data_IF_017924660182
#
_entry.id   IF_017924660182
#
_cell.length_a   1.000
_cell.length_b   1.000
_cell.length_c   1.000
_cell.angle_alpha   90.00
_cell.angle_beta   90.00
_cell.angle_gamma   90.00
#
_symmetry.space_group_name_H-M   'P 1'
#
loop_
_entity.id
_entity.type
_entity.pdbx_description
1 polymer ?
#
# COMPACT_ATOMS: atom_id res chain seq x y z
N UNK A 1 -1.45 -28.11 46.14
CA UNK A 1 -0.14 -27.73 45.27
C UNK A 1 -1.04 -27.69 43.85
N UNK A 2 -1.59 -26.79 42.97
CA UNK A 2 -1.76 -26.59 41.73
C UNK A 2 -0.77 -26.60 41.01
N UNK A 3 -0.53 -27.31 39.58
CA UNK A 3 0.55 -27.27 38.82
C UNK A 3 0.35 -25.91 37.79
N UNK A 4 1.36 -25.13 37.66
CA UNK A 4 1.42 -24.15 36.72
C UNK A 4 1.06 -24.35 35.42
N UNK A 5 0.16 -23.83 34.74
CA UNK A 5 -0.65 -24.01 33.14
C UNK A 5 0.39 -22.80 32.67
N UNK A 6 1.25 -23.65 31.43
CA UNK A 6 1.74 -22.36 31.08
C UNK A 6 1.51 -21.77 29.86
N UNK A 7 1.54 -20.52 29.75
CA UNK A 7 1.26 -19.33 28.66
C UNK A 7 1.53 -20.09 27.71
N UNK A 8 0.97 -20.73 27.15
CA UNK A 8 0.53 -20.93 25.60
C UNK A 8 0.82 -19.15 24.65
N UNK A 9 2.16 -18.93 24.60
CA UNK A 9 2.19 -17.41 24.08
C UNK A 9 1.46 -17.42 22.36
N UNK A 10 0.52 -16.89 22.36
CA UNK A 10 -0.27 -16.38 21.04
C UNK A 10 0.50 -15.58 19.94
N UNK A 11 1.41 -16.19 19.38
CA UNK A 11 1.72 -15.27 17.81
C UNK A 11 1.04 -15.85 17.08
N UNK A 12 -0.37 -14.76 16.56
CA UNK A 12 -0.69 -14.78 15.15
C UNK A 12 -1.52 -14.14 14.49
N UNK A 13 -1.81 -13.79 13.53
CA UNK A 13 -2.09 -12.73 12.25
C UNK A 13 -3.33 -13.56 12.37
N UNK A 14 -4.13 -13.81 13.31
CA UNK A 14 -5.56 -14.94 13.00
C UNK A 14 -6.67 -14.59 12.61
N UNK A 15 -6.53 -13.22 11.99
CA UNK A 15 -7.94 -12.39 11.84
C UNK A 15 -8.01 -12.44 10.49
N UNK A 16 -6.85 -12.72 9.34
CA UNK A 16 -6.89 -12.86 8.31
C UNK A 16 -7.26 -14.48 7.71
N UNK A 17 -8.61 -14.22 7.27
CA UNK A 17 -9.35 -15.74 6.40
C UNK A 17 -7.83 -16.34 5.49
N UNK A 18 -7.47 -18.10 6.20
CA UNK A 18 -6.90 -18.46 5.59
C UNK A 18 -6.51 -18.67 3.97
N UNK A 19 -5.85 -17.46 3.38
CA UNK A 19 -4.75 -17.49 2.13
C UNK A 19 -4.00 -17.92 2.72
N UNK A 20 -3.30 -18.72 2.91
CA UNK A 20 -1.65 -19.11 3.34
C UNK A 20 -1.33 -18.41 2.03
N UNK A 21 -0.01 -17.63 2.04
CA UNK A 21 1.31 -17.56 0.73
C UNK A 21 1.98 -18.79 0.86
N UNK A 22 2.31 -18.85 -0.41
CA UNK A 22 3.04 -19.79 -0.65
C UNK A 22 4.54 -19.65 0.30
N UNK A 23 5.20 -20.34 0.66
CA UNK A 23 6.34 -20.20 1.66
C UNK A 23 5.77 -18.80 2.54
N UNK A 24 4.58 -18.91 3.05
CA UNK A 24 4.21 -18.48 3.68
C UNK A 24 5.94 -17.41 4.80
N UNK A 25 6.46 -18.72 5.33
CA UNK A 25 7.57 -18.33 6.50
C UNK A 25 9.00 -17.38 5.79
N UNK A 26 8.54 -17.14 4.61
CA UNK A 26 9.45 -16.16 4.08
C UNK A 26 9.58 -14.82 4.82
N UNK A 27 7.83 -14.38 4.99
CA UNK A 27 7.90 -13.29 5.98
C UNK A 27 7.99 -13.38 7.81
N UNK A 28 8.56 -14.69 7.53
CA UNK A 28 8.94 -14.57 9.36
C UNK A 28 10.49 -14.16 9.65
N UNK A 29 9.95 -12.83 10.31
CA UNK A 29 11.22 -12.50 11.01
C UNK A 29 11.60 -12.34 12.47
N UNK A 30 12.76 -12.12 13.18
CA UNK A 30 12.97 -12.38 14.78
C UNK A 30 12.36 -11.06 15.46
N UNK A 31 11.02 -11.27 15.80
CA UNK A 31 10.66 -9.98 16.91
C UNK A 31 11.08 -10.02 18.02
N UNK A 32 11.30 -9.09 18.76
CA UNK A 32 11.54 -9.24 20.39
C UNK A 32 10.61 -9.95 20.98
N UNK A 33 10.69 -10.56 21.93
CA UNK A 33 9.73 -11.56 23.10
C UNK A 33 9.45 -10.91 24.05
N UNK A 34 11.05 -10.19 24.71
CA UNK A 34 10.99 -9.53 26.12
C UNK A 34 11.05 -8.60 26.16
N UNK A 35 10.87 -7.38 27.00
CA UNK A 35 11.23 -6.05 27.09
C UNK A 35 12.65 -5.60 26.97
N UNK A 36 13.93 -6.34 27.34
CA UNK A 36 15.51 -6.56 27.04
C UNK A 36 16.02 -6.28 25.47
N UNK A 37 15.22 -7.45 24.97
CA UNK A 37 15.16 -7.76 23.48
C UNK A 37 14.52 -6.28 23.04
N UNK A 38 13.20 -5.96 23.21
CA UNK A 38 12.74 -5.10 22.39
C UNK A 38 14.02 -3.76 22.91
N UNK A 39 14.36 -3.60 23.69
CA UNK A 39 15.49 -2.36 24.10
C UNK A 39 16.42 -2.46 22.97
N UNK A 40 16.91 -3.42 22.84
CA UNK A 40 18.22 -3.62 22.17
C UNK A 40 18.03 -4.02 20.95
N UNK A 41 16.69 -4.10 20.26
CA UNK A 41 16.18 -3.95 18.94
C UNK A 41 15.62 -2.24 18.76
N UNK A 42 15.83 -1.44 19.38
CA UNK A 42 15.50 -0.05 19.47
C UNK A 42 16.29 0.53 18.89
N UNK A 43 17.50 0.04 19.86
CA UNK A 43 18.61 0.83 19.92
C UNK A 43 19.34 0.55 18.54
N UNK A 44 18.98 -0.98 18.34
CA UNK A 44 19.84 -1.20 17.09
C UNK A 44 19.40 -0.42 15.77
N UNK A 45 17.90 -0.14 15.62
CA UNK A 45 17.60 0.27 14.36
C UNK A 45 17.80 2.38 14.93
N UNK A 46 17.95 2.79 15.64
CA UNK A 46 18.21 3.85 16.01
C UNK A 46 19.41 3.91 15.32
N UNK A 47 20.58 2.71 15.85
CA UNK A 47 22.00 2.63 15.14
C UNK A 47 21.49 2.44 13.51
N UNK A 48 20.70 2.07 13.08
CA UNK A 48 20.50 1.80 11.86
C UNK A 48 20.33 3.03 10.72
N UNK A 49 19.28 3.37 11.38
CA UNK A 49 18.73 4.65 10.84
C UNK A 49 20.06 5.67 11.07
N UNK A 50 20.49 5.91 12.07
CA UNK A 50 21.96 7.28 11.99
C UNK A 50 22.91 7.14 11.23
N UNK A 51 23.28 5.51 10.54
CA UNK A 51 24.12 4.96 9.42
C UNK A 51 23.37 5.26 7.81
N UNK A 52 22.28 5.65 8.25
CA UNK A 52 21.75 6.10 7.01
C UNK A 52 22.47 6.88 6.31
N UNK A 53 22.38 7.30 5.11
CA UNK A 53 23.24 8.31 4.38
C UNK A 53 22.40 8.25 2.91
N UNK A 54 22.18 9.54 2.63
CA UNK A 54 21.07 10.19 1.51
C UNK A 54 21.93 9.91 0.43
N UNK A 55 21.86 8.72 -0.56
CA UNK A 55 22.31 8.20 -1.58
C UNK A 55 22.05 8.64 -3.18
N UNK A 56 22.14 8.97 -4.03
CA UNK A 56 21.46 9.36 -5.28
C UNK A 56 21.76 8.26 -5.85
N UNK A 57 21.88 7.22 -5.91
CA UNK A 57 22.00 5.82 -6.29
C UNK A 57 22.72 4.86 -5.43
N UNK A 58 22.55 3.41 -5.54
CA UNK A 58 22.93 2.29 -4.72
C UNK A 58 22.28 1.30 -5.31
N UNK A 59 23.58 -0.07 -4.68
CA UNK A 59 23.20 -1.66 -5.21
C UNK A 59 22.32 -2.38 -3.82
N UNK A 60 21.91 -2.90 -4.26
CA UNK A 60 21.03 -3.39 -3.00
C UNK A 60 21.44 -4.85 -3.02
N UNK A 61 22.11 -6.09 -2.28
CA UNK A 61 22.07 -7.14 -2.52
C UNK A 61 21.14 -7.59 -1.90
N UNK A 62 20.89 -8.49 -2.80
CA UNK A 62 19.61 -9.46 -2.40
C UNK A 62 20.03 -10.98 -1.82
N UNK A 63 19.51 -10.76 -0.83
CA UNK A 63 19.80 -11.83 0.12
C UNK A 63 18.89 -13.56 -0.43
N UNK A 64 17.67 -13.45 -0.39
CA UNK A 64 16.82 -13.54 -0.44
C UNK A 64 15.58 -13.66 -0.94
N UNK A 65 14.64 -14.33 -2.32
CA UNK A 65 13.95 -14.07 -2.95
C UNK A 65 12.44 -14.75 -2.54
N UNK A 66 11.45 -14.04 -2.49
CA UNK A 66 10.11 -15.13 -2.24
C UNK A 66 9.72 -15.92 -3.14
N UNK A 67 9.22 -17.07 -3.31
CA UNK A 67 9.42 -18.36 -4.40
C UNK A 67 8.77 -17.49 -5.73
N UNK A 68 9.70 -17.66 -6.73
CA UNK A 68 9.60 -17.28 -8.10
C UNK A 68 7.98 -17.61 -8.60
N UNK A 69 8.27 -18.82 -8.82
CA UNK A 69 6.50 -20.06 -9.54
C UNK A 69 5.90 -19.39 -8.83
N UNK A 70 5.41 -18.65 -7.89
CA UNK A 70 3.96 -17.95 -7.54
C UNK A 70 4.39 -16.64 -7.64
N UNK A 71 4.63 -15.91 -8.33
CA UNK A 71 4.94 -14.53 -9.03
C UNK A 71 3.47 -14.54 -10.09
N UNK A 72 2.22 -14.22 -10.00
CA UNK A 72 1.17 -13.63 -10.65
C UNK A 72 1.26 -13.29 -11.57
N UNK A 73 2.19 -12.67 -12.32
CA UNK A 73 2.95 -12.43 -13.49
C UNK A 73 3.53 -13.28 -14.09
N UNK A 74 3.58 -14.30 -14.01
CA UNK A 74 4.16 -16.37 -14.81
C UNK A 74 2.76 -16.68 -15.31
N UNK A 75 1.95 -16.65 -14.57
CA UNK A 75 0.59 -16.98 -14.62
C UNK A 75 -0.38 -16.80 -15.19
N UNK A 76 -0.42 -15.40 -15.27
CA UNK A 76 -1.23 -14.70 -16.12
C UNK A 76 -1.08 -15.15 -17.85
N UNK A 77 -2.14 -15.99 -18.65
CA UNK A 77 -2.06 -15.92 -20.13
C UNK A 77 -1.89 -14.87 -20.61
N UNK A 78 -1.04 -14.05 -20.85
CA UNK A 78 -0.14 -13.19 -21.83
C UNK A 78 -1.28 -12.28 -23.01
N UNK A 79 -2.32 -12.37 -22.73
CA UNK A 79 -2.92 -11.98 -24.10
C UNK A 79 -4.60 -11.09 -24.06
N UNK A 80 -4.93 -10.44 -22.78
CA UNK A 80 -5.80 -9.14 -22.70
C UNK A 80 -5.11 -8.03 -23.43
N UNK A 81 -5.97 -7.59 -24.33
CA UNK A 81 -5.02 -6.53 -25.10
C UNK A 81 -4.83 -5.18 -24.43
N UNK A 82 -5.78 -5.63 -23.18
CA UNK A 82 -6.22 -3.92 -22.08
C UNK A 82 -4.76 -3.99 -20.88
N UNK A 83 -4.35 -4.88 -21.24
CA UNK A 83 -3.17 -4.88 -19.76
C UNK A 83 -2.11 -4.18 -20.50
N UNK A 84 -1.15 -3.62 -19.59
CA UNK A 84 0.20 -3.09 -19.42
C UNK A 84 0.96 -4.65 -19.87
N UNK A 85 1.90 -5.18 -21.02
CA UNK A 85 3.15 -5.86 -21.10
C UNK A 85 3.94 -6.52 -20.09
N UNK A 86 4.07 -7.67 -19.45
CA UNK A 86 4.88 -7.93 -18.68
C UNK A 86 6.11 -7.90 -19.11
N UNK A 87 7.29 -7.01 -18.67
CA UNK A 87 8.69 -7.10 -19.53
C UNK A 87 9.14 -8.70 -20.28
N UNK A 88 9.81 -9.01 -20.76
CA UNK A 88 10.43 -10.25 -21.53
C UNK A 88 11.22 -10.86 -20.44
N UNK A 89 12.27 -10.21 -19.60
CA UNK A 89 13.11 -10.84 -18.94
C UNK A 89 12.38 -11.26 -17.51
N UNK A 90 11.43 -10.25 -17.29
CA UNK A 90 10.67 -11.24 -16.07
C UNK A 90 9.63 -12.55 -16.62
N UNK A 91 9.25 -12.83 -18.01
CA UNK A 91 8.76 -13.67 -18.38
C UNK A 91 9.76 -14.52 -18.62
N UNK A 92 11.44 -14.77 -18.82
CA UNK A 92 12.18 -15.29 -19.19
C UNK A 92 12.25 -16.63 -18.20
N UNK A 93 12.65 -18.06 -18.47
CA UNK A 93 12.29 -18.86 -17.33
C UNK A 93 14.08 -18.62 -16.44
N UNK A 94 14.93 -17.66 -17.01
CA UNK A 94 15.97 -17.67 -16.17
C UNK A 94 15.24 -16.88 -15.11
N UNK A 95 14.33 -16.24 -14.89
CA UNK A 95 13.90 -15.34 -14.10
C UNK A 95 13.61 -16.09 -12.78
N UNK A 96 12.92 -17.50 -13.46
CA UNK A 96 12.36 -18.29 -12.14
C UNK A 96 13.34 -19.26 -11.99
N UNK A 97 14.93 -19.10 -12.25
CA UNK A 97 15.89 -20.40 -11.91
C UNK A 97 16.36 -19.54 -10.97
N UNK A 98 16.90 -20.72 -9.68
CA UNK A 98 17.13 -20.14 -8.41
C UNK A 98 18.43 -20.24 -9.07
N UNK A 99 18.82 -20.52 -10.02
CA UNK A 99 20.73 -20.50 -10.06
C UNK A 99 21.35 -19.18 -11.05
N UNK A 100 20.00 -18.36 -11.51
CA UNK A 100 19.98 -17.23 -11.94
C UNK A 100 20.20 -15.73 -11.00
N UNK A 101 21.72 -15.03 -11.25
CA UNK A 101 21.53 -13.94 -9.98
C UNK A 101 20.64 -12.98 -10.53
N UNK A 102 19.62 -12.37 -9.62
CA UNK A 102 19.24 -11.03 -10.33
C UNK A 102 20.06 -10.14 -8.99
N UNK A 103 20.15 -8.57 -9.85
CA UNK A 103 20.55 -7.74 -9.30
C UNK A 103 19.47 -6.47 -9.47
N UNK A 104 19.72 -5.41 -8.11
CA UNK A 104 18.87 -4.25 -8.04
C UNK A 104 20.05 -2.98 -8.25
N UNK A 105 19.01 -2.19 -8.82
CA UNK A 105 20.09 -0.95 -8.63
C UNK A 105 19.18 0.09 -8.28
N UNK A 106 19.26 0.93 -7.16
CA UNK A 106 18.78 1.91 -6.82
C UNK A 106 19.09 3.23 -7.94
N UNK A 107 18.05 4.25 -8.54
CA UNK A 107 18.91 4.90 -9.50
C UNK A 107 18.29 6.52 -9.48
N UNK A 108 16.76 6.42 -8.75
CA UNK A 108 16.31 7.87 -8.78
C UNK A 108 15.19 7.51 -7.10
N UNK A 109 15.76 8.35 -6.22
CA UNK A 109 14.51 8.24 -5.37
C UNK A 109 13.06 8.75 -5.42
N UNK A 110 11.93 7.84 -5.00
CA UNK A 110 10.44 8.73 -5.57
C UNK A 110 9.68 8.77 -4.52
N UNK A 111 9.84 8.54 -3.06
CA UNK A 111 9.63 8.87 -1.86
C UNK A 111 10.77 8.05 -0.47
N UNK A 112 11.29 8.71 -0.34
CA UNK A 112 12.10 8.65 0.85
C UNK A 112 12.58 9.74 2.01
N UNK A 113 13.11 9.22 3.40
CA UNK A 113 13.77 9.83 4.12
C UNK A 113 12.80 9.05 5.43
N UNK A 114 13.03 10.10 6.53
CA UNK A 114 12.65 9.63 8.07
C UNK A 114 10.94 9.48 7.84
N UNK A 115 10.72 8.94 8.91
CA UNK A 115 8.60 9.00 9.18
C UNK A 115 8.51 8.30 7.59
N UNK A 116 8.61 7.84 6.80
CA UNK A 116 8.11 7.06 5.73
C UNK A 116 8.63 5.58 5.94
N UNK A 117 7.23 4.75 6.56
CA UNK A 117 7.58 3.27 6.79
C UNK A 117 8.07 2.59 5.46
N UNK A 118 8.11 3.02 4.04
CA UNK A 118 8.60 2.99 3.09
C UNK A 118 9.80 3.13 2.52
N UNK A 119 10.71 3.07 1.70
CA UNK A 119 11.75 4.12 1.10
C UNK A 119 11.27 3.25 -0.52
N UNK A 120 10.15 4.26 -1.69
CA UNK A 120 10.53 3.50 -2.80
C UNK A 120 11.21 4.77 -3.89
N UNK A 121 11.71 3.85 -4.18
CA UNK A 121 12.68 4.17 -5.55
C UNK A 121 12.04 3.69 -6.72
N UNK A 122 12.84 4.15 -7.31
CA UNK A 122 13.02 3.64 -9.38
C UNK A 122 14.21 3.15 -9.46
N UNK A 123 14.51 1.90 -10.30
CA UNK A 123 15.45 1.39 -10.09
C UNK A 123 15.20 0.51 -11.11
N UNK A 124 16.29 -0.32 -11.56
CA UNK A 124 16.92 -1.06 -12.85
C UNK A 124 16.98 -2.67 -12.16
N UNK A 125 16.05 -3.94 -13.11
CA UNK A 125 16.24 -4.96 -12.60
C UNK A 125 16.89 -5.98 -13.16
N UNK A 126 18.15 -6.15 -13.28
CA UNK A 126 19.11 -7.34 -13.93
C UNK A 126 18.51 -8.81 -13.54
N UNK A 127 18.55 -9.45 -14.63
CA UNK A 127 18.57 -11.32 -14.47
C UNK A 127 20.05 -11.45 -15.28
N UNK A 128 20.56 -12.41 -14.55
CA UNK A 128 22.12 -13.10 -15.45
C UNK A 128 21.87 -14.54 -15.16
N UNK A 129 22.14 -15.50 -15.87
CA UNK A 129 22.15 -16.75 -15.78
C UNK A 129 23.24 -17.40 -16.38
N UNK A 130 23.74 -18.19 -15.86
CA UNK A 130 25.20 -18.93 -16.42
C UNK A 130 25.30 -19.55 -17.62
N UNK A 131 26.10 -19.04 -19.06
CA UNK A 131 25.62 -19.46 -20.04
C UNK A 131 24.55 -19.01 -20.80
N UNK A 132 24.01 -17.84 -20.70
CA UNK A 132 22.53 -17.62 -21.14
C UNK A 132 22.97 -16.13 -21.89
N UNK A 133 22.14 -15.81 -22.55
CA UNK A 133 22.11 -14.08 -23.53
C UNK A 133 21.96 -13.39 -22.29
N UNK A 134 22.15 -12.56 -22.44
CA UNK A 134 22.26 -10.90 -21.64
C UNK A 134 20.55 -10.28 -21.73
N UNK A 135 19.98 -10.45 -20.66
CA UNK A 135 18.59 -9.83 -20.95
C UNK A 135 18.65 -8.61 -20.65
N UNK A 136 17.70 -7.65 -21.32
CA UNK A 136 18.01 -5.94 -21.02
C UNK A 136 17.30 -6.15 -19.74
N UNK A 137 17.40 -4.79 -19.38
CA UNK A 137 17.26 -4.37 -18.26
C UNK A 137 15.79 -4.31 -18.19
N UNK A 138 15.27 -4.47 -16.64
CA UNK A 138 13.65 -4.09 -16.53
C UNK A 138 13.67 -2.87 -15.40
N UNK A 139 13.07 -1.89 -16.01
CA UNK A 139 12.87 -0.46 -14.98
C UNK A 139 11.42 -1.19 -13.86
N UNK A 140 11.75 -0.94 -12.90
CA UNK A 140 11.11 -1.17 -11.90
C UNK A 140 11.04 -0.01 -10.57
N UNK A 141 9.94 -0.52 -9.93
CA UNK A 141 10.18 0.44 -8.26
C UNK A 141 10.11 -0.84 -7.56
N UNK A 142 11.22 -0.49 -6.55
CA UNK A 142 11.60 -0.79 -5.37
C UNK A 142 11.22 -0.26 -4.34
N UNK A 143 10.03 -1.15 -3.60
CA UNK A 143 9.73 -0.22 -2.34
C UNK A 143 10.15 -1.16 -0.74
N UNK A 144 10.98 -0.51 -0.55
CA UNK A 144 11.75 -1.13 0.64
C UNK A 144 11.07 -1.17 1.87
N UNK A 145 10.80 -2.01 3.24
CA UNK A 145 9.87 -1.72 4.03
C UNK A 145 11.55 -2.13 4.85
N UNK A 146 12.30 -0.53 5.14
CA UNK A 146 12.72 -0.16 5.96
C UNK A 146 12.55 0.11 7.53
N UNK A 147 12.76 -1.21 8.56
CA UNK A 147 12.29 -0.61 10.03
C UNK A 147 13.05 0.24 10.55
N UNK A 148 13.86 0.43 10.42
CA UNK A 148 14.94 1.82 10.87
C UNK A 148 14.14 2.92 10.62
N UNK A 149 13.35 3.04 9.83
CA UNK A 149 12.48 4.32 9.41
C UNK A 149 10.87 4.16 10.02
N UNK A 150 10.69 3.38 10.49
CA UNK A 150 8.97 3.23 11.27
C UNK A 150 9.37 3.57 12.21
N UNK A 151 8.10 4.65 13.01
CA UNK A 151 7.67 5.18 14.26
C UNK A 151 8.35 4.33 15.24
N UNK A 152 8.64 5.38 15.79
CA UNK A 152 9.38 4.22 17.30
C UNK A 152 7.71 3.06 17.95
N UNK A 153 8.15 1.80 18.30
CA UNK A 153 7.29 0.86 18.31
C UNK A 153 6.71 1.71 19.88
N UNK A 154 6.97 2.23 20.77
CA UNK A 154 7.03 2.80 21.89
C UNK A 154 5.71 3.68 21.64
N UNK A 155 5.26 4.43 20.43
CA UNK A 155 4.19 5.01 19.91
C UNK A 155 3.06 4.23 19.47
N UNK A 156 3.06 2.73 19.71
CA UNK A 156 1.74 1.73 19.37
C UNK A 156 1.63 1.12 20.63
N UNK A 157 1.68 2.15 21.57
CA UNK A 157 0.61 1.41 23.10
C UNK A 157 1.77 0.49 23.70
N UNK A 158 2.93 0.97 24.66
CA UNK A 158 4.41 0.69 24.77
C UNK A 158 4.26 -0.76 25.32
N UNK A 159 2.88 -0.61 26.12
CA UNK A 159 3.03 -2.37 27.05
C UNK A 159 2.07 -3.60 26.43
N UNK A 160 1.03 -3.39 24.93
CA UNK A 160 0.38 -3.50 24.37
C UNK A 160 0.88 -4.04 23.30
N UNK A 161 2.03 -3.55 22.64
CA UNK A 161 2.41 -3.41 21.46
C UNK A 161 2.99 -4.85 21.11
N UNK A 162 4.17 -5.06 22.19
CA UNK A 162 4.96 -6.68 22.29
C UNK A 162 3.99 -7.51 22.17
N UNK A 163 2.99 -7.48 23.20
CA UNK A 163 2.12 -8.55 23.55
C UNK A 163 0.98 -8.97 22.57
N UNK A 164 0.31 -7.98 22.30
CA UNK A 164 -0.47 -7.62 21.35
C UNK A 164 -0.20 -8.10 19.56
N UNK A 165 1.07 -7.57 19.20
CA UNK A 165 1.85 -7.75 18.39
C UNK A 165 0.19 -6.84 17.01
N UNK A 166 0.42 -5.10 17.94
CA UNK A 166 -0.53 -4.17 17.29
C UNK A 166 0.56 -3.68 16.53
N UNK A 167 1.86 -3.06 16.59
CA UNK A 167 3.14 -3.00 16.04
C UNK A 167 3.15 -3.46 14.52
N UNK A 168 3.05 -2.58 13.49
CA UNK A 168 3.15 -2.71 12.15
C UNK A 168 5.01 -3.23 11.95
N UNK A 169 5.48 -4.15 11.22
CA UNK A 169 6.46 -4.40 11.23
C UNK A 169 6.35 -4.75 9.57
N UNK A 170 7.95 -4.09 8.97
CA UNK A 170 8.31 -4.36 7.39
C UNK A 170 8.14 -5.90 6.72
N UNK A 171 8.52 -7.00 7.78
CA UNK A 171 8.03 -7.92 7.43
C UNK A 171 6.41 -8.18 7.39
N UNK A 172 5.70 -7.77 8.01
CA UNK A 172 4.18 -7.98 8.02
C UNK A 172 3.68 -7.11 7.55
N UNK A 173 4.11 -5.69 6.75
CA UNK A 173 3.70 -4.87 5.88
C UNK A 173 3.86 -5.41 3.98
N UNK A 174 5.10 -5.87 4.06
CA UNK A 174 5.73 -7.03 3.02
C UNK A 174 4.65 -7.91 2.47
N UNK A 175 4.52 -8.81 3.75
CA UNK A 175 3.76 -9.88 3.59
C UNK A 175 2.00 -9.42 3.30
N UNK A 176 1.60 -8.53 3.91
CA UNK A 176 -0.21 -7.79 3.65
C UNK A 176 -0.13 -7.82 1.90
N UNK A 177 1.01 -6.82 1.09
CA UNK A 177 1.39 -5.80 0.24
C UNK A 177 1.48 -7.64 -0.68
N UNK A 178 2.08 -8.38 -0.17
CA UNK A 178 2.21 -9.79 -1.38
C UNK A 178 0.88 -10.69 -1.71
N UNK A 179 0.52 -10.20 -0.05
CA UNK A 179 -1.27 -11.50 -0.25
C UNK A 179 -2.40 -10.44 -0.90
N UNK A 180 -2.50 -9.02 -0.67
CA UNK A 180 -3.08 -8.51 -1.78
C UNK A 180 -3.03 -8.76 -3.22
N UNK A 181 -1.71 -8.59 -3.60
CA UNK A 181 -1.22 -8.31 -5.16
C UNK A 181 -1.50 -10.17 -5.10
N UNK A 182 -1.40 -10.58 -4.11
CA UNK A 182 -1.57 -12.42 -4.78
C UNK A 182 -3.39 -12.82 -5.42
N UNK A 183 -4.15 -12.14 -4.47
CA UNK A 183 -5.67 -12.03 -5.05
C UNK A 183 -5.88 -11.48 -5.51
N UNK A 184 -5.26 -10.39 -5.88
CA UNK A 184 -5.40 -8.87 -6.80
C UNK A 184 -4.97 -9.22 -8.49
N UNK A 185 -4.54 -11.08 -8.65
CA UNK A 185 -3.78 -11.24 -10.17
C UNK A 185 -4.27 -10.65 -10.86
N UNK A 186 -5.66 -10.58 -11.25
CA UNK A 186 -6.61 -10.22 -12.55
C UNK A 186 -6.64 -8.68 -12.66
N UNK A 187 -6.04 -7.89 -11.38
CA UNK A 187 -6.23 -6.62 -12.05
C UNK A 187 -4.17 -6.29 -12.36
N UNK A 188 -3.51 -7.11 -12.14
CA UNK A 188 -2.28 -6.55 -12.26
C UNK A 188 -2.10 -6.30 -13.65
N UNK A 189 -1.33 -5.24 -13.97
CA UNK A 189 -1.27 -4.95 -15.63
C UNK A 189 -2.39 -3.90 -16.27
N UNK A 190 -2.99 -3.78 -14.98
CA UNK A 190 -4.37 -3.12 -15.34
C UNK A 190 -4.52 -1.86 -14.22
N UNK A 191 -5.47 -2.13 -13.37
CA UNK A 191 -6.07 -1.06 -12.02
C UNK A 191 -4.48 -1.50 -11.10
N UNK A 192 -3.92 -1.96 -10.88
CA UNK A 192 -2.53 -1.91 -10.38
C UNK A 192 -1.10 -2.28 -10.87
N UNK A 193 -0.09 -2.11 -10.18
CA UNK A 193 1.49 -2.42 -11.41
C UNK A 193 1.50 -4.04 -10.66
N UNK A 194 2.07 -4.44 -11.93
CA UNK A 194 2.91 -5.98 -12.30
C UNK A 194 3.74 -6.24 -10.95
N UNK A 195 3.57 -7.15 -9.88
CA UNK A 195 4.69 -7.65 -8.89
C UNK A 195 5.50 -8.40 -9.44
N UNK A 196 6.74 -8.41 -9.49
CA UNK A 196 7.88 -8.84 -9.74
C UNK A 196 8.43 -9.71 -8.94
N UNK A 197 7.64 -9.30 -7.81
CA UNK A 197 7.72 -10.47 -6.28
C UNK A 197 8.57 -9.63 -4.96
N UNK A 198 8.59 -10.21 -3.85
CA UNK A 198 9.26 -9.79 -2.88
C UNK A 198 10.64 -10.56 -2.46
N UNK A 199 11.39 -9.43 -1.86
CA UNK A 199 12.91 -9.31 -2.08
C UNK A 199 13.50 -9.40 -0.37
N UNK A 200 14.27 -10.45 0.47
CA UNK A 200 15.55 -9.91 1.54
C UNK A 200 16.39 -9.21 0.89
N UNK A 201 16.37 -7.67 1.56
CA UNK A 201 17.67 -7.04 1.06
C UNK A 201 18.43 -6.57 2.46
N UNK A 202 19.89 -6.92 1.53
CA UNK A 202 21.04 -6.20 2.81
C UNK A 202 20.84 -5.06 2.05
N UNK A 203 21.11 -3.93 2.85
CA UNK A 203 21.12 -2.41 2.58
C UNK A 203 22.83 -2.23 2.57
N UNK A 204 23.17 -0.95 2.51
CA UNK A 204 24.75 -0.26 2.34
C UNK A 204 25.13 -0.43 3.73
N UNK A 205 24.37 -0.28 5.06
CA UNK A 205 24.98 -0.05 6.31
C UNK A 205 24.31 -1.49 6.88
N UNK A 206 23.98 -2.25 6.23
CA UNK A 206 24.13 -3.90 6.79
C UNK A 206 23.01 -4.07 7.41
N UNK A 207 21.64 -2.96 7.19
CA UNK A 207 20.08 -3.55 7.95
C UNK A 207 19.48 -4.72 6.84
N UNK A 208 18.94 -5.47 7.26
CA UNK A 208 18.01 -6.76 6.24
C UNK A 208 16.57 -5.85 6.42
N UNK A 209 15.87 -5.80 5.10
CA UNK A 209 14.67 -5.15 4.98
C UNK A 209 14.21 -6.29 4.00
N UNK A 210 12.48 -5.91 3.73
CA UNK A 210 11.94 -6.64 3.11
C UNK A 210 11.80 -5.28 2.00
N UNK A 211 11.37 -5.90 0.69
CA UNK A 211 11.42 -5.28 -0.66
C UNK A 211 10.28 -6.08 -1.54
N UNK A 212 9.35 -5.04 -1.79
CA UNK A 212 8.16 -5.04 -2.96
C UNK A 212 9.05 -4.72 -4.29
N UNK A 213 9.08 -5.27 -5.03
CA UNK A 213 9.59 -5.05 -6.64
C UNK A 213 8.75 -5.02 -7.90
N UNK A 214 8.21 -3.91 -8.22
CA UNK A 214 6.95 -4.24 -8.90
C UNK A 214 7.32 -3.05 -10.36
N UNK A 215 6.48 -2.64 -11.99
CA UNK A 215 5.86 -2.23 -12.67
C UNK A 215 6.65 -0.92 -12.57
N UNK A 216 7.21 -0.41 -12.70
CA UNK A 216 7.36 1.21 -12.78
C UNK A 216 6.78 1.86 -13.95
N UNK A 217 5.36 2.03 -13.25
CA UNK A 217 4.16 2.53 -14.40
C UNK A 217 4.00 4.12 -14.45
N UNK A 218 4.19 4.37 -15.58
CA UNK A 218 5.09 6.03 -16.38
C UNK A 218 3.24 6.53 -16.33
N UNK A 219 2.78 7.87 -15.78
CA UNK A 219 1.68 8.45 -15.27
C UNK A 219 1.61 9.58 -14.43
N UNK A 220 1.12 10.61 -13.71
CA UNK A 220 1.49 11.39 -12.77
C UNK A 220 0.46 10.79 -11.44
N UNK A 221 0.87 11.34 -10.49
CA UNK A 221 0.53 11.02 -9.24
C UNK A 221 -1.04 12.15 -9.03
N UNK A 222 -1.83 11.48 -8.38
CA UNK A 222 -2.89 11.77 -8.27
C UNK A 222 -3.07 13.45 -7.77
N UNK A 223 -1.65 13.27 -6.96
CA UNK A 223 -1.57 14.81 -6.00
C UNK A 223 -1.48 16.43 -6.96
N UNK A 224 -0.93 15.60 -8.10
CA UNK A 224 -0.40 16.86 -9.35
C UNK A 224 -1.78 16.96 -9.98
N UNK A 225 -3.04 16.14 -9.90
CA UNK A 225 -4.37 16.07 -10.70
C UNK A 225 -5.05 17.42 -9.64
N UNK A 226 -5.62 18.36 -11.00
CA UNK A 226 -6.51 19.60 -10.60
C UNK A 226 -7.59 19.52 -11.69
N UNK A 227 -8.46 19.08 -11.43
CA UNK A 227 -9.85 19.19 -12.39
C UNK A 227 -10.59 19.95 -12.36
N UNK A 228 -10.29 21.80 -11.14
CA UNK A 228 -11.36 22.23 -11.34
C UNK A 228 -11.81 23.09 -12.37
N UNK A 229 -11.04 23.06 -13.55
CA UNK A 229 -11.17 24.07 -14.95
C UNK A 229 -11.41 22.99 -15.76
N UNK A 230 -11.79 21.70 -15.35
CA UNK A 230 -12.05 20.48 -16.13
C UNK A 230 -13.49 20.36 -16.77
N UNK A 231 -13.69 20.13 -18.27
CA UNK A 231 -15.27 19.96 -18.07
C UNK A 231 -16.03 18.53 -17.39
N UNK A 232 -17.20 18.89 -17.28
CA UNK A 232 -17.80 17.86 -15.68
C UNK A 232 -17.44 16.37 -16.18
N UNK A 233 -17.79 16.51 -17.69
CA UNK A 233 -17.73 14.68 -18.10
C UNK A 233 -16.79 14.34 -17.91
N UNK A 234 -15.59 14.93 -17.99
CA UNK A 234 -14.01 14.45 -17.88
C UNK A 234 -14.11 13.45 -16.15
N UNK A 235 -14.39 14.48 -15.74
CA UNK A 235 -14.06 14.78 -14.38
C UNK A 235 -15.06 13.80 -13.81
N UNK A 236 -16.49 13.16 -14.02
CA UNK A 236 -17.02 12.31 -13.43
C UNK A 236 -16.75 10.94 -14.04
N UNK A 237 -15.84 10.75 -15.39
CA UNK A 237 -15.32 9.78 -15.93
C UNK A 237 -14.20 9.59 -15.19
N UNK A 238 -13.29 10.21 -14.49
CA UNK A 238 -12.56 9.98 -14.27
C UNK A 238 -12.21 9.60 -12.52
N UNK A 239 -13.48 9.85 -11.98
CA UNK A 239 -14.10 9.82 -10.84
C UNK A 239 -15.06 8.06 -11.00
N UNK A 240 -15.80 8.05 -11.97
CA UNK A 240 -16.14 6.66 -12.35
C UNK A 240 -14.98 6.01 -12.61
N UNK A 241 -13.95 6.05 -12.80
CA UNK A 241 -12.34 4.81 -13.30
C UNK A 241 -11.98 4.72 -12.17
N UNK A 242 -11.92 5.89 -11.22
CA UNK A 242 -11.39 5.50 -9.50
C UNK A 242 -12.22 4.40 -8.66
N UNK A 243 -13.36 4.68 -8.56
CA UNK A 243 -14.39 4.09 -8.19
C UNK A 243 -14.71 2.30 -8.79
N UNK A 244 -14.21 2.22 -10.17
CA UNK A 244 -14.22 2.03 -10.72
C UNK A 244 -13.20 0.72 -10.25
N UNK A 245 -11.87 0.95 -10.24
CA UNK A 245 -10.67 0.30 -9.78
C UNK A 245 -10.74 -0.14 -8.21
N UNK A 246 -11.06 1.21 -7.75
CA UNK A 246 -11.75 0.45 -6.04
C UNK A 246 -12.53 -0.91 -6.15
N UNK A 247 -13.66 -0.57 -6.55
CA UNK A 247 -14.38 -1.86 -6.34
C UNK A 247 -14.04 -2.98 -6.90
N UNK A 248 -13.58 -3.31 -8.16
CA UNK A 248 -12.82 -4.42 -8.58
C UNK A 248 -11.81 -4.87 -7.54
N UNK A 249 -10.83 -3.88 -6.70
CA UNK A 249 -9.54 -4.50 -5.59
C UNK A 249 -11.01 -5.03 -4.43
N UNK A 250 -12.38 -4.83 -4.36
CA UNK A 250 -13.01 -4.74 -2.92
C UNK A 250 -13.46 -6.15 -3.66
N UNK A 251 -13.89 -6.59 -5.27
CA UNK A 251 -14.75 -7.91 -6.07
C UNK A 251 -13.17 -8.99 -5.44
N UNK A 252 -12.28 -8.29 -5.71
CA UNK A 252 -11.12 -9.69 -5.32
C UNK A 252 -10.89 -10.23 -4.01
N UNK A 253 -11.81 -9.76 -3.27
CA UNK A 253 -11.80 -9.56 -0.97
C UNK A 253 -10.77 -8.93 -0.68
N UNK A 254 -10.32 -7.67 -1.38
CA UNK A 254 -8.81 -6.80 -0.80
C UNK A 254 -9.78 -5.31 -0.67
N UNK A 255 -9.83 -5.24 0.80
CA UNK A 255 -9.50 -3.52 1.17
C UNK A 255 -8.32 -3.02 1.14
N UNK A 256 -8.32 -2.14 0.50
CA UNK A 256 -7.10 -1.39 0.43
C UNK A 256 -6.31 -0.87 0.72
N UNK A 257 -7.10 0.07 2.32
CA UNK A 257 -6.89 0.38 3.87
C UNK A 257 -6.17 1.68 4.01
N UNK A 258 -5.74 2.43 2.54
CA UNK A 258 -4.91 3.44 2.48
C UNK A 258 -5.22 4.17 1.18
N UNK A 259 -6.70 4.68 0.58
CA UNK A 259 -6.78 5.57 -0.32
C UNK A 259 -6.51 6.65 -0.41
N UNK A 260 -5.72 6.60 -0.93
CA UNK A 260 -5.48 8.42 -0.99
C UNK A 260 -4.58 8.79 -2.18
N UNK A 261 -4.76 10.13 -2.18
CA UNK A 261 -4.46 11.06 -3.54
C UNK A 261 -2.50 10.51 -3.99
N UNK A 262 -2.04 10.53 -2.92
CA UNK A 262 -0.40 10.05 -2.91
C UNK A 262 -0.31 8.30 -3.03
N UNK A 263 -1.16 8.10 -3.15
CA UNK A 263 -1.11 6.38 -3.35
C UNK A 263 -1.82 5.81 -5.24
N UNK A 264 -2.53 7.15 -5.72
CA UNK A 264 -3.07 6.90 -7.03
C UNK A 264 -1.82 7.35 -8.43
N UNK A 265 -1.75 6.31 -9.25
CA UNK A 265 -1.41 7.14 -10.29
C UNK A 265 -2.38 7.33 -11.34
N UNK A 266 -2.48 8.64 -12.13
CA UNK A 266 -3.44 9.04 -13.17
C UNK A 266 -2.52 8.75 -14.48
N UNK A 267 -3.06 7.95 -15.23
CA UNK A 267 -2.53 7.72 -16.99
C UNK A 267 -3.56 7.96 -17.71
N UNK A 268 -3.79 9.60 -18.03
CA UNK A 268 -4.29 10.05 -19.62
C UNK A 268 -4.16 8.95 -20.60
N UNK A 269 -5.83 8.99 -21.22
CA UNK A 269 -5.94 8.28 -22.67
C UNK A 269 -5.43 6.62 -22.36
N UNK A 270 -5.05 6.27 -21.12
CA UNK A 270 -5.19 4.62 -21.15
C UNK A 270 -6.31 4.03 -20.64
N UNK A 271 -6.47 2.74 -21.58
CA UNK A 271 -7.09 1.32 -20.87
C UNK A 271 -7.66 1.64 -19.93
N UNK A 272 -7.08 1.57 -18.70
CA UNK A 272 -6.83 2.17 -17.34
C UNK A 272 -6.17 2.95 -16.87
N UNK A 273 -6.80 4.25 -17.05
CA UNK A 273 -6.32 5.29 -16.23
C UNK A 273 -6.20 5.90 -14.87
N UNK A 274 -6.43 5.01 -14.08
CA UNK A 274 -6.39 4.83 -12.48
C UNK A 274 -5.43 3.47 -12.19
N UNK A 275 -4.59 4.29 -10.90
CA UNK A 275 -3.70 2.88 -10.41
C UNK A 275 -3.54 2.86 -9.37
N UNK A 276 -4.09 2.11 -8.59
CA UNK A 276 -3.57 2.15 -7.22
C UNK A 276 -2.24 1.56 -6.66
N UNK A 277 -1.97 1.58 -5.68
CA UNK A 277 -0.65 1.43 -5.35
C UNK A 277 -0.70 1.62 -3.95
N UNK A 278 0.77 0.81 -2.95
CA UNK A 278 0.46 1.10 -1.78
C UNK A 278 -0.39 0.22 -1.49
N UNK A 279 -0.31 -1.63 -1.10
CA UNK A 279 -1.39 -2.52 -0.52
C UNK A 279 -0.56 -2.47 0.98
N UNK A 280 0.36 -2.07 1.84
CA UNK A 280 0.95 -2.03 2.71
C UNK A 280 0.09 -2.47 4.18
N UNK A 281 -1.21 -1.86 4.11
CA UNK A 281 -2.84 -1.72 4.85
C UNK A 281 -3.57 -2.41 4.26
N UNK A 282 -3.16 -3.43 3.47
CA UNK A 282 -4.36 -4.24 2.51
C UNK A 282 -5.16 -4.95 3.77
N UNK A 283 -6.12 -4.99 3.74
CA UNK A 283 -6.90 -6.29 5.01
C UNK A 283 -7.88 -7.10 3.80
N UNK A 284 -8.59 -8.11 4.83
CA UNK A 284 -9.90 -8.72 3.89
C UNK A 284 -10.95 -8.19 3.90
N UNK A 285 -11.96 -8.38 3.04
CA UNK A 285 -13.44 -7.41 3.15
C UNK A 285 -13.61 -8.22 4.23
N UNK A 286 -14.07 -7.46 5.72
CA UNK A 286 -15.41 -7.89 6.24
C UNK A 286 -16.60 -6.72 6.04
N UNK A 287 -17.84 -7.64 6.15
CA UNK A 287 -18.96 -6.79 6.09
C UNK A 287 -19.41 -5.22 6.21
N UNK A 288 -18.12 -5.05 7.58
CA UNK A 288 -18.69 -4.05 8.22
C UNK A 288 -18.20 -2.75 7.96
N UNK A 289 -16.64 -3.33 7.17
CA UNK A 289 -15.18 -2.64 7.12
C UNK A 289 -14.67 -2.01 5.47
N UNK A 290 -15.34 -1.19 5.02
CA UNK A 290 -14.50 -0.41 3.62
C UNK A 290 -15.20 1.12 3.51
N UNK A 291 -15.80 1.47 5.11
CA UNK A 291 -15.87 2.63 4.79
C UNK A 291 -14.81 3.45 4.80
N UNK A 292 -13.92 3.32 5.19
CA UNK A 292 -12.25 4.13 5.46
C UNK A 292 -12.13 4.03 3.75
N UNK A 293 -11.87 3.11 2.98
CA UNK A 293 -11.79 3.62 1.44
C UNK A 293 -12.39 4.19 0.68
N UNK A 294 -13.79 4.20 1.19
CA UNK A 294 -15.00 5.32 0.75
C UNK A 294 -14.76 6.63 0.75
N UNK A 295 -13.90 7.01 2.25
CA UNK A 295 -13.64 8.08 2.58
C UNK A 295 -12.57 8.64 1.86
N UNK A 296 -11.27 7.69 1.90
CA UNK A 296 -10.44 8.21 0.87
C UNK A 296 -10.57 8.46 -0.21
N UNK A 297 -11.72 7.35 -0.74
CA UNK A 297 -12.16 7.94 -2.46
C UNK A 297 -12.29 9.36 -2.30
N UNK A 298 -13.57 9.82 -1.91
CA UNK A 298 -13.84 10.80 -1.05
C UNK A 298 -13.41 12.16 -1.12
N UNK A 299 -12.13 12.38 -0.04
CA UNK A 299 -11.12 12.94 0.02
C UNK A 299 -10.17 13.02 -1.23
N UNK A 300 -10.00 12.03 -1.64
CA UNK A 300 -9.17 12.29 -3.13
C UNK A 300 -10.04 13.08 -4.28
N UNK A 301 -11.17 12.93 -4.27
CA UNK A 301 -12.27 13.55 -5.36
C UNK A 301 -12.23 14.74 -5.26
N UNK A 302 -12.26 15.23 -3.42
CA UNK A 302 -12.13 16.77 -2.87
C UNK A 302 -10.73 17.41 -3.43
N UNK A 303 -9.67 16.77 -3.14
CA UNK A 303 -8.18 16.74 -3.17
C UNK A 303 -7.88 17.25 -4.66
N UNK A 304 -8.46 16.86 -5.63
CA UNK A 304 -8.03 16.94 -7.14
C UNK A 304 -9.32 18.32 -7.25
N UNK A 305 -10.15 18.67 -6.78
CA UNK A 305 -10.98 19.95 -6.86
C UNK A 305 -12.32 20.08 -7.38
N UNK A 306 -12.67 18.33 -6.69
CA UNK A 306 -14.18 18.18 -6.96
C UNK A 306 -15.27 18.71 -5.86
N UNK A 307 -16.21 19.38 -6.11
CA UNK A 307 -16.82 20.19 -4.99
C UNK A 307 -17.92 19.04 -4.42
N UNK A 308 -18.14 18.76 -3.02
CA UNK A 308 -18.74 17.78 -2.33
C UNK A 308 -20.14 18.10 -3.06
N UNK A 309 -21.01 18.75 -3.13
CA UNK A 309 -22.18 18.80 -4.54
C UNK A 309 -22.20 18.09 -5.47
N UNK A 310 -20.98 18.73 -5.83
CA UNK A 310 -21.02 17.77 -7.27
C UNK A 310 -20.59 16.22 -7.23
N UNK A 311 -19.92 15.83 -6.02
CA UNK A 311 -19.42 14.47 -5.65
C UNK A 311 -20.91 13.72 -5.80
N UNK A 312 -21.81 14.09 -4.96
CA UNK A 312 -23.05 13.65 -4.25
C UNK A 312 -23.61 13.43 -5.85
N UNK A 313 -24.12 14.73 -6.80
CA UNK A 313 -24.76 14.66 -7.71
C UNK A 313 -23.71 13.28 -8.59
N UNK A 314 -22.61 13.37 -9.19
CA UNK A 314 -21.92 12.07 -10.09
C UNK A 314 -22.01 10.50 -9.23
N UNK A 315 -22.20 10.78 -8.30
CA UNK A 315 -22.61 9.48 -7.20
C UNK A 315 -24.43 8.79 -6.86
N UNK A 316 -24.95 9.71 -7.08
CA UNK A 316 -26.27 9.97 -7.15
C UNK A 316 -26.85 9.57 -8.57
N UNK A 317 -25.76 9.73 -9.32
CA UNK A 317 -26.11 9.78 -11.15
C UNK A 317 -26.21 8.39 -11.25
N UNK A 318 -24.49 7.77 -10.49
CA UNK A 318 -24.11 6.40 -10.82
C UNK A 318 -25.11 5.43 -9.77
N UNK A 319 -25.75 5.89 -9.18
CA UNK A 319 -26.82 5.10 -8.08
C UNK A 319 -27.96 4.66 -9.63
N UNK A 320 -28.49 5.64 -10.16
CA UNK A 320 -29.52 6.25 -11.51
C UNK A 320 -29.32 5.25 -12.18
N UNK A 321 -27.95 5.56 -12.90
CA UNK A 321 -27.43 4.60 -13.94
C UNK A 321 -27.29 3.12 -13.55
N UNK A 322 -27.49 2.60 -12.49
CA UNK A 322 -26.77 1.28 -11.98
C UNK A 322 -25.36 0.94 -12.48
N UNK A 323 -24.72 1.64 -12.51
CA UNK A 323 -23.25 1.89 -12.42
C UNK A 323 -22.51 0.66 -11.38
N UNK A 324 -21.88 -0.79 -11.49
CA UNK A 324 -21.66 -1.66 -10.58
C UNK A 324 -20.75 -1.35 -9.18
N UNK A 325 -20.18 0.03 -9.46
CA UNK A 325 -19.56 0.62 -8.48
C UNK A 325 -20.38 1.44 -7.02
N UNK A 326 -21.36 1.71 -7.98
CA UNK A 326 -22.14 2.03 -6.62
C UNK A 326 -22.88 1.72 -5.58
N UNK A 327 -23.03 0.07 -5.69
CA UNK A 327 -23.27 -0.99 -4.88
C UNK A 327 -22.30 -0.75 -3.43
N UNK A 328 -21.39 -0.59 -3.43
CA UNK A 328 -20.01 0.01 -2.63
C UNK A 328 -21.12 1.69 -1.57
N UNK A 329 -21.49 2.33 -2.36
CA UNK A 329 -21.88 3.13 -1.74
C UNK A 329 -23.01 3.61 -0.92
N UNK A 330 -24.18 2.50 -1.55
CA UNK A 330 -25.40 1.77 -1.69
C UNK A 330 -25.63 1.06 0.19
N UNK A 331 -23.76 0.06 -0.05
CA UNK A 331 -24.14 -0.78 1.69
C UNK A 331 -23.45 -0.11 2.02
N UNK A 332 -22.65 0.85 2.07
CA UNK A 332 -22.23 2.34 2.90
C UNK A 332 -23.59 3.17 3.16
N UNK A 333 -24.24 3.51 2.80
CA UNK A 333 -25.59 4.01 3.31
C UNK A 333 -26.76 3.48 3.85
N UNK A 334 -26.72 2.01 3.61
CA UNK A 334 -27.20 1.28 4.37
C UNK A 334 -26.92 0.78 5.85
N UNK A 335 -25.92 0.86 5.81
CA UNK A 335 -24.79 -0.11 7.24
C UNK A 335 -24.49 1.29 7.65
N UNK A 336 -24.24 2.69 7.95
CA UNK A 336 -23.99 3.91 8.27
C UNK A 336 -25.00 4.79 7.71
N UNK A 337 -26.19 5.18 8.34
CA UNK A 337 -27.10 6.05 7.99
C UNK A 337 -26.43 7.23 8.12
N UNK A 338 -27.22 8.43 7.51
CA UNK A 338 -25.91 9.65 7.95
C UNK A 338 -24.33 9.49 7.30
N UNK A 339 -23.70 7.99 7.18
CA UNK A 339 -22.42 8.34 6.97
C UNK A 339 -21.98 9.81 5.57
N UNK A 340 -22.75 10.03 4.85
CA UNK A 340 -22.48 11.97 3.76
C UNK A 340 -22.28 12.65 4.52
N UNK A 341 -23.19 12.64 5.66
CA UNK A 341 -22.98 13.88 6.38
C UNK A 341 -21.68 14.45 7.09
N UNK A 342 -21.08 13.06 7.60
CA UNK A 342 -19.32 13.59 7.75
C UNK A 342 -19.08 14.66 6.39
N UNK A 343 -19.31 14.30 5.38
CA UNK A 343 -18.35 15.03 4.34
C UNK A 343 -19.73 16.69 4.02
N UNK A 344 -20.32 16.94 4.13
CA UNK A 344 -21.22 18.27 4.30
C UNK A 344 -21.24 19.32 5.53
N UNK A 345 -20.54 18.72 6.42
CA UNK A 345 -19.78 19.96 7.83
C UNK A 345 -21.14 19.77 8.86
N UNK A 346 -21.96 19.00 7.78
CA UNK A 346 -23.25 18.99 9.22
C UNK A 346 -23.33 18.05 10.23
N UNK A 347 -22.00 17.83 10.80
CA UNK A 347 -22.00 16.87 11.66
C UNK A 347 -22.32 17.04 13.32
N UNK A 348 -23.22 16.50 14.15
CA UNK A 348 -23.06 16.30 15.31
C UNK A 348 -21.76 15.78 16.02
N UNK A 349 -21.29 16.79 17.34
CA UNK A 349 -19.90 16.24 17.23
C UNK A 349 -19.45 15.16 17.68
N UNK A 350 -21.10 13.79 18.45
CA UNK A 350 -21.11 12.57 18.47
C UNK A 350 -20.10 11.85 17.27
N UNK A 351 -20.85 12.34 15.91
CA UNK A 351 -20.38 11.15 14.46
C UNK A 351 -18.96 11.72 14.27
N UNK A 352 -18.37 12.94 14.12
CA UNK A 352 -16.76 13.32 14.32
C UNK A 352 -16.38 12.66 15.47
N UNK A 353 -16.27 11.84 16.58
CA UNK A 353 -15.79 11.39 17.50
C UNK A 353 -15.76 9.98 16.45
N UNK A 354 -17.09 8.95 16.18
CA UNK A 354 -16.89 7.68 15.44
C UNK A 354 -16.30 7.94 14.29
N UNK A 355 -16.32 8.84 13.29
CA UNK A 355 -15.19 8.87 12.42
C UNK A 355 -14.03 9.15 12.71
N UNK A 356 -13.10 10.14 13.22
CA UNK A 356 -12.06 10.48 14.07
C UNK A 356 -11.90 8.89 14.69
N UNK A 357 -12.31 8.34 15.70
CA UNK A 357 -11.81 7.03 15.87
C UNK A 357 -11.78 5.99 14.71
N UNK A 358 -12.16 6.03 13.97
CA UNK A 358 -11.93 4.99 12.71
C UNK A 358 -11.34 5.58 11.84
N UNK A 359 -10.43 6.71 11.94
CA UNK A 359 -9.09 7.23 11.52
C UNK A 359 -8.32 7.34 12.24
N UNK A 360 -8.42 7.42 13.57
CA UNK A 360 -7.38 7.53 14.89
C UNK A 360 -6.74 5.77 15.15
N UNK A 361 -7.79 4.99 14.69
CA UNK A 361 -7.05 3.83 15.38
C UNK A 361 -6.40 3.15 14.77
N UNK A 362 -5.68 4.04 13.82
CA UNK A 362 -4.61 3.04 13.01
C UNK A 362 -3.40 4.55 12.69
N UNK A 363 -3.92 5.88 12.64
CA UNK A 363 -2.83 6.80 13.46
C UNK A 363 -2.82 7.58 15.10
N UNK A 364 -1.70 7.43 15.26
CA UNK A 364 -1.10 7.33 16.88
C UNK A 364 -2.00 8.58 17.64
N UNK A 365 -1.75 8.57 19.04
CA UNK A 365 -2.32 9.54 19.73
C UNK A 365 -2.05 11.22 19.64
N UNK A 366 -2.53 11.66 19.71
CA UNK A 366 -2.75 13.61 20.01
C UNK A 366 -2.21 14.18 19.55
N UNK A 367 -2.39 14.67 18.21
CA UNK A 367 -1.48 15.86 17.94
C UNK A 367 -2.71 16.95 17.62
N UNK A 368 -2.89 17.94 18.71
CA UNK A 368 -3.71 19.26 18.16
C UNK A 368 -3.95 19.35 16.96
N UNK A 369 -5.20 19.90 16.43
CA UNK A 369 -5.01 20.32 15.31
C UNK A 369 -5.96 21.77 14.85
N UNK A 370 -5.07 22.29 15.70
CA UNK A 370 -5.61 23.93 15.76
C UNK A 370 -4.34 24.92 15.16
N UNK A 371 -3.38 24.29 14.94
CA UNK A 371 -2.58 25.45 14.36
C UNK A 371 -2.54 25.28 12.51
N UNK A 372 -3.00 24.74 12.46
CA UNK A 372 -3.05 24.74 10.57
C UNK A 372 -3.36 26.10 9.73
N UNK A 373 -4.72 27.12 10.37
CA UNK A 373 -4.47 28.24 10.15
C UNK A 373 -4.80 29.79 10.56
N UNK A 374 -3.01 30.18 10.35
CA UNK A 374 -2.96 31.56 11.04
C UNK A 374 -3.85 32.23 9.79
N UNK A 375 -4.96 33.08 10.64
CA UNK A 375 -5.63 34.21 10.00
C UNK A 375 -4.83 35.05 8.94
N UNK A 376 -5.41 34.98 7.52
CA UNK A 376 -4.98 36.14 6.72
C UNK A 376 -5.79 36.78 6.62
N UNK A 377 -5.31 38.58 7.36
CA UNK A 377 -6.44 39.69 7.50
C UNK A 377 -5.08 40.63 7.68
N UNK A 378 -5.58 41.26 6.12
CA UNK A 378 -4.72 42.96 6.51
C UNK A 378 -3.25 43.03 6.10
N UNK A 379 -2.66 43.31 5.32
CA UNK A 379 -2.45 45.06 5.06
C UNK A 379 -1.52 45.28 3.58
N UNK A 380 -2.40 46.29 2.47
CA UNK A 380 -1.81 46.55 1.21
C UNK A 380 -0.74 45.72 0.13
#
# INVERSE_FOLDING_TARGET
MATSSSLTVFTQFDDLPVVTLPDDRFFVDTYPRTSQEFSAFCDQLKQEANAWQDQETCSVDIVHRWCPSALPCLGCAASSRDRRPVPGTVRHRAFVDSNSKITLSLTRPLRIGPNEWSQVWRGTMNVSSIGSEVLPPVSAVVKIFQQSFFEQPESYAPESGIMFATWLTGAQQARREAWAYSLMQSLQGGEIPWSYGIFKLRLGHGELAFAHVMEFVNGRSCTQISVSDSPQAQVWALASSMASALYKTIQCGVRHGDVRSSNIIIRQDAAHPVIFLDFAFAQPILPDRFSGDLNGLVFTLQAIGMAIPEIKAWFEDGIQRQAPWSELFVHQINTVPLWWSSFEGVVPSAVLEYCSRSIRGWNSPEGDFEDLFPEVEDAI
#
